data_IF_514514235471
#
_entry.id   IF_514514235471
#
_cell.length_a   1.000
_cell.length_b   1.000
_cell.length_c   1.000
_cell.angle_alpha   90.00
_cell.angle_beta   90.00
_cell.angle_gamma   90.00
#
_symmetry.space_group_name_H-M   'P 1'
#
loop_
_entity.id
_entity.type
_entity.pdbx_description
1 polymer ?
#
# COMPACT_ATOMS: atom_id res chain seq x y z
N UNK A 1 -13.82 -2.06 0.44
CA UNK A 1 -13.24 -3.12 -0.66
C UNK A 1 -12.75 -3.75 -0.24
N UNK A 2 -12.36 -5.05 -0.71
CA UNK A 2 -11.22 -6.31 -0.33
C UNK A 2 -10.65 -5.95 -1.85
N UNK A 3 -9.31 -5.61 -1.88
CA UNK A 3 -8.78 -5.63 -3.18
C UNK A 3 -7.58 -6.95 -3.44
N UNK A 4 -7.06 -7.12 -4.49
CA UNK A 4 -6.04 -7.91 -4.34
C UNK A 4 -4.47 -6.58 -5.01
N UNK A 5 -3.06 -7.26 -4.99
CA UNK A 5 -1.70 -6.39 -5.36
C UNK A 5 -1.81 -5.58 -6.14
N UNK A 6 -2.72 -6.49 -7.23
CA UNK A 6 -2.90 -5.78 -9.05
C UNK A 6 -3.89 -4.69 -8.77
N UNK A 7 -5.07 -4.68 -8.18
CA UNK A 7 -6.46 -4.02 -8.25
C UNK A 7 -5.88 -2.70 -6.82
N UNK A 8 -4.75 -3.06 -6.31
CA UNK A 8 -5.03 -2.10 -5.17
C UNK A 8 -3.66 -0.98 -5.77
N UNK A 9 -2.74 -1.38 -7.01
CA UNK A 9 -2.10 -0.90 -7.42
C UNK A 9 -2.56 0.06 -8.27
N UNK A 10 -3.55 -0.27 -9.00
CA UNK A 10 -4.36 0.82 -10.48
C UNK A 10 -5.32 1.37 -9.62
N UNK A 11 -5.57 1.39 -7.98
CA UNK A 11 -6.45 1.93 -7.19
C UNK A 11 -5.35 3.53 -7.00
N UNK A 12 -4.53 3.21 -6.51
CA UNK A 12 -3.28 4.23 -5.84
C UNK A 12 -2.18 4.83 -7.23
N UNK A 13 -2.57 3.87 -7.89
CA UNK A 13 -1.56 4.69 -9.50
C UNK A 13 -0.23 4.27 -9.04
N UNK A 14 0.48 2.72 -9.00
CA UNK A 14 1.72 2.33 -8.69
C UNK A 14 2.08 1.15 -9.18
N UNK A 15 3.04 0.57 -9.43
CA UNK A 15 2.94 -0.96 -9.81
C UNK A 15 2.79 -2.14 -8.58
N UNK A 16 2.29 -3.41 -8.91
CA UNK A 16 2.08 -3.96 -7.75
C UNK A 16 3.47 -4.37 -7.04
N UNK A 17 4.77 -3.87 -7.47
CA UNK A 17 5.71 -4.23 -6.61
C UNK A 17 6.26 -3.11 -5.40
N UNK A 18 5.29 -2.14 -6.10
CA UNK A 18 5.93 -0.79 -5.00
C UNK A 18 4.20 -0.96 -3.90
N UNK A 19 3.54 -1.75 -4.16
CA UNK A 19 2.43 -2.15 -2.43
C UNK A 19 3.29 -3.34 -1.58
N UNK A 20 4.14 -4.19 -2.24
CA UNK A 20 4.62 -5.03 -1.25
C UNK A 20 5.71 -4.12 -0.55
N UNK A 21 6.29 -2.90 -1.22
CA UNK A 21 7.22 -2.31 -0.39
C UNK A 21 6.86 -0.99 0.93
N UNK A 22 5.32 -1.10 0.43
CA UNK A 22 4.30 0.03 1.61
C UNK A 22 3.96 -1.13 2.46
N UNK A 23 3.57 -2.35 2.30
CA UNK A 23 3.29 -3.40 3.12
C UNK A 23 4.89 -3.14 4.40
N UNK A 24 5.81 -3.74 3.41
CA UNK A 24 7.00 -3.97 4.28
C UNK A 24 7.26 -2.67 5.17
N UNK A 25 6.76 -1.43 4.72
CA UNK A 25 7.00 -0.04 5.63
C UNK A 25 5.79 0.30 6.46
N UNK A 26 4.82 -0.58 6.84
CA UNK A 26 3.99 -0.80 7.72
C UNK A 26 2.37 -0.67 7.05
N UNK A 27 2.35 -1.13 5.97
CA UNK A 27 0.87 -0.26 5.23
C UNK A 27 -0.21 -1.53 5.57
N UNK A 28 -1.32 -1.72 5.89
CA UNK A 28 -2.54 -2.26 6.23
C UNK A 28 -2.56 -3.60 5.43
N UNK A 29 -2.55 -5.21 5.35
CA UNK A 29 -2.36 -6.00 4.85
C UNK A 29 -3.03 -7.07 5.53
N UNK A 30 -4.27 -7.42 5.32
CA UNK A 30 -5.41 -8.58 5.58
C UNK A 30 -4.58 -9.79 5.60
N UNK A 31 -4.17 -10.24 4.33
CA UNK A 31 -3.35 -11.27 4.47
C UNK A 31 -2.54 -11.46 3.64
N UNK A 32 -1.60 -11.89 4.21
CA UNK A 32 -0.09 -11.26 3.36
C UNK A 32 -0.16 -13.23 2.25
N UNK A 33 0.02 -12.78 0.85
CA UNK A 33 -0.06 -13.51 -0.13
C UNK A 33 1.41 -14.44 0.15
N UNK A 34 0.54 -16.32 -0.07
CA UNK A 34 1.80 -17.10 0.16
C UNK A 34 1.29 -17.92 -1.19
N UNK A 35 2.30 -18.75 -1.21
CA UNK A 35 2.07 -19.63 -3.18
C UNK A 35 0.88 -20.44 -2.77
N UNK A 36 -0.04 -19.78 -4.11
CA UNK A 36 -1.15 -20.04 -4.21
C UNK A 36 -2.47 -19.22 -3.63
N UNK A 37 -1.79 -18.23 -3.20
CA UNK A 37 -2.66 -17.61 -2.28
C UNK A 37 -2.60 -15.98 -2.65
N UNK A 38 -3.37 -15.23 -2.88
CA UNK A 38 -2.99 -13.57 -3.46
C UNK A 38 -3.52 -13.15 -2.04
N UNK A 39 -2.55 -11.65 -1.91
CA UNK A 39 -2.57 -10.86 -0.96
C UNK A 39 -3.86 -10.14 -0.86
N UNK A 40 -4.39 -10.09 0.29
CA UNK A 40 -5.37 -9.12 0.75
C UNK A 40 -5.50 -7.43 1.20
N UNK A 41 -5.92 -6.59 0.44
CA UNK A 41 -6.02 -5.55 1.10
C UNK A 41 -7.30 -4.61 1.11
N UNK A 42 -7.68 -4.45 2.09
CA UNK A 42 -9.33 -3.28 2.72
C UNK A 42 -7.97 -1.95 1.74
N UNK A 43 -8.88 -1.74 1.00
CA UNK A 43 -8.69 -0.52 -0.13
C UNK A 43 -8.80 0.87 0.93
N UNK A 44 -10.09 0.85 1.62
CA UNK A 44 -10.27 1.87 2.56
C UNK A 44 -8.77 2.15 3.82
N UNK A 45 -8.48 1.39 4.38
CA UNK A 45 -7.34 1.23 5.28
C UNK A 45 -6.25 1.44 4.64
N UNK A 46 -5.99 0.97 3.38
CA UNK A 46 -5.02 1.07 2.79
C UNK A 46 -5.08 2.79 1.83
N UNK A 47 -5.37 3.64 1.57
CA UNK A 47 -5.59 4.52 0.86
C UNK A 47 -5.10 5.25 2.30
N UNK A 48 -5.99 5.57 3.42
CA UNK A 48 -5.96 6.42 4.62
C UNK A 48 -4.47 6.02 4.76
N UNK A 49 -3.53 4.73 5.04
CA UNK A 49 -2.29 4.88 5.11
C UNK A 49 -1.58 5.06 3.84
N UNK A 50 -1.92 5.24 2.88
CA UNK A 50 -0.75 5.86 1.99
C UNK A 50 -0.70 7.55 1.88
N UNK A 51 -2.13 8.04 2.27
CA UNK A 51 -2.37 9.24 2.23
C UNK A 51 -1.16 9.79 3.75
N UNK A 52 -1.23 9.37 4.53
CA UNK A 52 -0.41 10.21 5.34
C UNK A 52 1.10 9.84 5.22
N UNK A 53 1.14 8.12 5.07
CA UNK A 53 2.87 8.15 4.65
C UNK A 53 3.38 9.02 3.50
N UNK A 54 2.46 9.70 2.33
CA UNK A 54 2.89 10.51 1.74
C UNK A 54 3.05 11.93 1.77
N UNK A 55 2.37 12.12 3.43
CA UNK A 55 2.26 13.82 3.67
C UNK A 55 3.69 13.91 4.88
N UNK A 56 3.56 12.19 5.32
CA UNK A 56 5.08 12.56 6.24
C UNK A 56 6.19 12.60 5.08
N UNK A 57 6.29 12.32 4.52
CA UNK A 57 7.25 12.14 3.09
C UNK A 57 7.33 13.50 2.65
N UNK A 58 6.70 14.45 2.15
CA UNK A 58 6.60 15.53 2.00
C UNK A 58 6.97 16.35 3.05
N UNK A 59 6.62 16.09 4.16
CA UNK A 59 7.39 17.19 5.13
C UNK A 59 8.51 16.75 5.71
N UNK A 60 8.84 15.52 5.75
CA UNK A 60 10.60 15.11 5.94
C UNK A 60 10.82 15.59 5.02
N UNK A 61 10.91 16.10 3.61
CA UNK A 61 11.77 16.16 2.24
C UNK A 61 12.10 17.75 2.21
N UNK A 62 11.52 18.48 3.13
CA UNK A 62 11.92 19.72 3.48
C UNK A 62 13.45 20.14 4.14
N UNK A 63 13.81 19.62 4.40
CA UNK A 63 15.47 19.56 4.87
C UNK A 63 16.82 19.02 4.18
N UNK A 64 16.62 20.53 2.73
CA UNK A 64 17.75 20.55 2.53
C UNK A 64 18.14 22.17 2.33
#
# INVERSE_FOLDING_TARGET
MIANRKEMAEIIGVTPSTIDTFVEKGAPCIEKGKRGVQSQYDTASFVRWYIEYKRDQLLNQGHL
#
